data_IF_269052572517
#
_entry.id   IF_269052572517
#
_cell.length_a   1.000
_cell.length_b   1.000
_cell.length_c   1.000
_cell.angle_alpha   90.00
_cell.angle_beta   90.00
_cell.angle_gamma   90.00
#
_symmetry.space_group_name_H-M   'P 1'
#
loop_
_entity.id
_entity.type
_entity.pdbx_description
1 polymer ?
#
# COMPACT_ATOMS: atom_id res chain seq x y z
N UNK A 1 4.32 4.74 -26.23
CA UNK A 1 3.20 4.99 -25.35
C UNK A 1 2.68 4.36 -25.58
N UNK A 2 2.14 2.95 -24.49
CA UNK A 2 2.27 1.85 -24.67
C UNK A 2 0.20 1.24 -24.83
N UNK A 3 -0.15 2.78 -24.47
CA UNK A 3 -1.60 2.73 -24.99
C UNK A 3 -2.38 3.00 -23.89
N UNK A 4 -3.27 2.22 -24.05
CA UNK A 4 -4.41 1.25 -22.39
C UNK A 4 -3.56 1.23 -21.20
N UNK A 5 -2.71 0.74 -21.65
CA UNK A 5 -1.85 0.35 -20.06
C UNK A 5 -1.30 1.42 -19.25
N UNK A 6 -0.73 2.69 -20.11
CA UNK A 6 -0.22 3.87 -19.86
C UNK A 6 -1.74 4.50 -18.64
N UNK A 7 -2.76 4.19 -18.93
CA UNK A 7 -3.92 5.04 -17.86
C UNK A 7 -3.96 4.05 -17.09
N UNK A 8 -2.94 2.25 -16.90
CA UNK A 8 -3.33 1.69 -15.53
C UNK A 8 -1.98 1.79 -14.80
N UNK A 9 -0.79 2.34 -15.94
CA UNK A 9 0.38 2.49 -14.76
C UNK A 9 0.82 3.66 -14.24
N UNK A 10 -0.44 4.85 -14.76
CA UNK A 10 -0.51 6.26 -13.84
C UNK A 10 -1.15 6.19 -12.58
N UNK A 11 -1.89 4.88 -12.31
CA UNK A 11 -2.29 4.96 -10.85
C UNK A 11 -1.04 4.31 -9.91
N UNK A 12 0.34 4.09 -10.47
CA UNK A 12 1.14 3.35 -9.82
C UNK A 12 2.13 3.94 -9.72
N UNK A 13 2.13 5.03 -10.73
CA UNK A 13 2.85 6.47 -10.94
C UNK A 13 2.89 7.54 -10.09
N UNK A 14 1.23 7.81 -9.81
CA UNK A 14 0.14 8.56 -8.55
C UNK A 14 0.90 7.94 -7.23
N UNK A 15 0.90 7.04 -6.82
CA UNK A 15 1.24 6.03 -5.88
C UNK A 15 3.08 6.49 -5.77
N UNK A 16 4.39 6.40 -6.57
CA UNK A 16 5.25 6.78 -6.54
C UNK A 16 5.73 8.12 -6.50
N UNK A 17 4.71 8.94 -6.63
CA UNK A 17 4.96 10.48 -6.71
C UNK A 17 4.18 11.11 -5.34
N UNK A 18 3.63 10.30 -4.91
CA UNK A 18 2.38 10.55 -3.50
C UNK A 18 3.97 10.72 -2.51
N UNK A 19 4.64 9.01 -2.90
CA UNK A 19 5.88 9.05 -1.78
C UNK A 19 7.24 8.93 -2.23
N UNK A 20 7.41 9.75 -3.25
CA UNK A 20 8.52 10.60 -4.10
C UNK A 20 9.75 11.11 -3.00
N UNK A 21 9.44 11.52 -2.05
CA UNK A 21 10.60 12.14 -0.57
C UNK A 21 10.81 10.51 0.17
N UNK A 22 10.13 9.84 0.34
CA UNK A 22 10.60 8.34 1.15
C UNK A 22 11.37 7.55 0.17
N UNK A 23 10.77 7.86 -1.57
CA UNK A 23 11.73 6.30 -2.35
C UNK A 23 12.90 7.21 -2.84
N UNK A 24 13.26 8.27 -3.03
CA UNK A 24 14.43 9.52 -3.15
C UNK A 24 15.29 9.40 -2.15
N UNK A 25 14.87 9.12 -1.60
CA UNK A 25 16.01 8.69 0.22
C UNK A 25 16.80 7.52 0.10
N UNK A 26 16.09 6.58 -0.78
CA UNK A 26 16.61 5.06 -0.88
C UNK A 26 17.77 4.63 -1.41
N UNK A 27 18.66 3.90 -1.29
CA UNK A 27 20.17 3.99 -2.17
C UNK A 27 20.03 3.46 -3.35
N UNK A 28 19.51 2.37 -3.94
CA UNK A 28 19.73 1.84 -4.81
C UNK A 28 17.94 1.40 -5.66
N UNK A 29 18.27 0.97 -7.22
CA UNK A 29 17.04 1.02 -7.42
C UNK A 29 15.76 -0.42 -7.03
N UNK A 30 16.78 -1.37 -6.55
CA UNK A 30 16.03 -2.67 -6.28
C UNK A 30 14.89 -2.89 -5.06
N UNK A 31 15.74 -1.80 -3.77
CA UNK A 31 15.21 -1.53 -2.76
C UNK A 31 13.93 0.15 -2.88
N UNK A 32 14.31 0.36 -3.68
CA UNK A 32 13.48 1.42 -4.29
C UNK A 32 12.22 0.87 -5.06
N UNK A 33 12.40 0.01 -5.77
CA UNK A 33 11.13 -1.20 -6.80
C UNK A 33 10.41 -1.76 -5.14
N UNK A 34 11.15 -2.45 -4.59
CA UNK A 34 10.47 -3.44 -3.79
C UNK A 34 9.45 -2.72 -2.83
N UNK A 35 9.90 -1.23 -2.24
CA UNK A 35 9.80 -0.26 -1.21
C UNK A 35 7.72 0.34 -1.93
N UNK A 36 8.46 0.64 -3.45
CA UNK A 36 6.70 0.93 -4.52
C UNK A 36 5.99 0.10 -4.40
N UNK A 37 6.54 -1.30 -4.34
CA UNK A 37 5.35 -2.44 -4.39
C UNK A 37 4.93 -2.83 -3.17
N UNK A 38 5.18 -2.52 -1.80
CA UNK A 38 4.60 -2.39 -0.38
C UNK A 38 3.43 -1.32 -0.70
N UNK A 39 4.41 0.02 -0.65
CA UNK A 39 3.59 1.19 -1.03
C UNK A 39 2.48 1.47 -1.96
N UNK A 40 2.18 0.22 -2.73
CA UNK A 40 1.13 0.25 -3.76
C UNK A 40 0.19 -0.40 -3.11
N UNK A 41 0.64 -1.83 -2.65
CA UNK A 41 -0.45 -2.46 -2.08
C UNK A 41 -1.26 -1.69 -0.52
N UNK A 42 -0.44 -0.64 0.21
CA UNK A 42 -1.00 -0.53 1.37
C UNK A 42 -1.88 0.99 0.87
N UNK A 43 -1.65 1.25 -0.43
CA UNK A 43 -2.61 2.50 -0.67
C UNK A 43 -3.70 1.73 -1.74
N UNK A 44 -3.69 0.87 -2.48
CA UNK A 44 -4.96 0.00 -2.99
C UNK A 44 -5.20 -0.53 -1.51
N UNK A 45 -5.36 -1.16 -0.97
CA UNK A 45 -5.82 -1.00 0.64
C UNK A 45 -6.84 -0.33 0.99
N UNK A 46 -6.37 0.91 1.17
CA UNK A 46 -6.65 2.07 1.50
C UNK A 46 -8.03 2.33 0.35
N UNK A 47 -7.55 2.55 -0.95
CA UNK A 47 -8.52 2.42 -1.44
C UNK A 47 -10.08 1.78 -1.86
N UNK A 48 -9.88 0.15 -1.73
CA UNK A 48 -10.68 -0.70 -1.28
C UNK A 48 -11.83 -0.30 -0.24
N UNK A 49 -10.94 0.46 1.20
CA UNK A 49 -12.08 0.61 2.08
C UNK A 49 -12.83 1.80 2.08
N UNK A 50 -12.28 2.74 1.09
CA UNK A 50 -13.02 4.08 0.79
C UNK A 50 -14.01 3.94 -0.36
N UNK A 51 -14.06 2.49 -0.81
CA UNK A 51 -15.41 2.57 -1.82
C UNK A 51 -17.02 2.08 -0.90
N UNK A 52 -17.84 2.44 -1.23
CA UNK A 52 -19.14 2.70 -1.10
C UNK A 52 -19.46 1.43 -0.62
N UNK A 53 -19.23 0.28 -0.98
CA UNK A 53 -19.61 -1.44 -0.52
C UNK A 53 -18.44 -1.45 0.37
N UNK A 54 -17.74 -1.42 1.08
CA UNK A 54 -16.88 -1.56 2.22
C UNK A 54 -17.31 -0.61 3.45
N UNK A 55 -17.43 0.82 3.20
CA UNK A 55 -18.57 1.44 4.02
C UNK A 55 -19.15 1.17 4.42
N UNK A 56 -20.53 0.71 3.41
CA UNK A 56 -21.45 0.45 3.82
C UNK A 56 -21.99 -0.84 4.33
N UNK A 57 -20.87 -1.32 4.54
CA UNK A 57 -20.58 -3.18 5.36
C UNK A 57 -20.15 -2.84 6.32
N UNK A 58 -19.30 -1.83 6.96
CA UNK A 58 -19.22 -1.11 8.30
C UNK A 58 -19.92 -0.70 9.09
N UNK A 59 -20.82 0.78 8.19
CA UNK A 59 -21.68 1.21 8.66
C UNK A 59 -22.94 0.38 9.16
N UNK A 60 -23.54 -0.66 8.90
CA UNK A 60 -24.62 -1.56 8.68
C UNK A 60 -23.94 -2.46 10.34
N UNK A 61 -22.66 -2.52 10.59
CA UNK A 61 -22.29 -3.74 11.54
C UNK A 61 -22.20 -4.55 10.78
N UNK A 62 -21.65 -5.28 9.64
CA UNK A 62 -21.36 -6.24 9.12
C UNK A 62 -19.97 -6.79 9.81
N UNK A 63 -19.36 -7.45 10.01
CA UNK A 63 -18.12 -7.60 10.06
C UNK A 63 -17.49 -7.66 8.90
N UNK A 64 -16.39 -7.41 8.63
CA UNK A 64 -15.77 -7.33 7.36
C UNK A 64 -13.86 -6.52 7.67
N UNK A 65 -12.98 -7.10 7.25
CA UNK A 65 -11.61 -6.45 7.45
C UNK A 65 -10.48 -6.96 6.17
N UNK A 66 -10.09 -5.78 6.13
CA UNK A 66 -8.96 -5.70 4.96
C UNK A 66 -7.51 -5.44 5.38
N UNK A 67 -6.98 -6.41 4.45
CA UNK A 67 -5.30 -6.93 4.66
C UNK A 67 -4.87 -6.51 3.76
N UNK A 68 -3.49 -5.90 4.13
CA UNK A 68 -2.18 -6.11 2.79
C UNK A 68 -1.24 -6.61 2.50
N UNK A 69 -1.13 -7.37 1.69
CA UNK A 69 -0.18 -8.47 1.88
C UNK A 69 0.61 -8.19 0.51
N UNK A 70 1.78 -9.06 0.69
CA UNK A 70 3.12 -8.84 -0.52
C UNK A 70 3.65 -10.12 -0.04
N UNK A 71 3.58 -10.59 -1.24
CA UNK A 71 4.51 -12.04 -1.39
C UNK A 71 6.08 -12.39 -2.67
N UNK A 72 7.04 -12.38 -1.72
CA UNK A 72 8.59 -12.67 -2.83
C UNK A 72 8.22 -13.90 -3.84
N UNK A 73 8.37 -13.55 -5.14
CA UNK A 73 8.55 -14.20 -5.82
C UNK A 73 9.91 -15.49 -5.86
N UNK A 74 10.83 -14.94 -5.27
CA UNK A 74 12.33 -15.51 -5.20
C UNK A 74 12.58 -16.07 -4.48
N UNK A 75 11.67 -16.38 -3.17
CA UNK A 75 11.32 -16.72 -1.82
C UNK A 75 10.56 -17.32 -1.14
N UNK A 76 9.16 -17.09 -2.14
CA UNK A 76 7.75 -17.76 -1.41
C UNK A 76 7.26 -16.87 -0.31
N UNK A 77 7.76 -16.10 0.26
CA UNK A 77 7.76 -15.64 1.24
C UNK A 77 6.26 -14.58 1.20
N UNK A 78 5.21 -14.84 1.55
CA UNK A 78 4.44 -14.01 2.31
C UNK A 78 4.88 -12.84 3.44
N UNK A 79 4.46 -11.70 3.03
CA UNK A 79 4.94 -10.45 4.07
C UNK A 79 3.85 -9.78 4.38
N UNK A 80 3.25 -9.65 5.57
CA UNK A 80 1.73 -9.15 6.54
C UNK A 80 2.21 -7.79 6.48
N UNK A 81 2.08 -6.48 5.52
CA UNK A 81 2.42 -5.04 5.61
C UNK A 81 1.59 -4.29 6.42
N UNK A 82 0.92 -4.87 7.75
CA UNK A 82 0.28 -4.28 8.80
C UNK A 82 -0.24 -3.42 8.92
N UNK A 83 -1.02 -3.42 7.55
CA UNK A 83 -2.33 -2.72 6.84
C UNK A 83 -3.90 -3.25 7.22
N UNK A 84 -4.13 -3.73 8.53
CA UNK A 84 -5.40 -4.55 8.50
C UNK A 84 -6.58 -3.27 8.96
N UNK A 85 -6.99 -3.33 8.42
CA UNK A 85 -8.56 -2.00 8.59
C UNK A 85 -9.68 -3.15 9.36
N UNK A 86 -9.94 -2.61 9.96
CA UNK A 86 -11.90 -2.80 10.10
C UNK A 86 -12.69 -2.31 10.54
N UNK A 87 -12.70 -0.86 10.57
CA UNK A 87 -13.35 0.17 10.45
C UNK A 87 -12.68 1.15 9.59
N UNK A 88 -13.62 2.28 9.30
CA UNK A 88 -13.53 3.69 9.00
C UNK A 88 -12.89 4.50 9.86
N UNK A 89 -12.37 4.10 10.78
CA UNK A 89 -12.27 4.82 12.02
C UNK A 89 -10.87 4.77 12.11
N UNK A 90 -10.29 3.10 11.74
CA UNK A 90 -8.74 2.92 11.77
C UNK A 90 -8.11 3.03 10.60
N UNK A 91 -8.79 3.72 9.59
CA UNK A 91 -7.96 3.50 7.97
C UNK A 91 -6.51 4.70 8.46
N UNK A 92 -6.80 5.88 8.39
CA UNK A 92 -5.88 6.42 8.13
C UNK A 92 -4.60 5.92 9.27
N UNK A 93 -5.10 5.93 10.86
CA UNK A 93 -4.01 5.64 11.19
C UNK A 93 -3.56 3.82 11.13
N UNK A 94 -3.94 3.01 10.38
CA UNK A 94 -3.46 1.69 9.61
C UNK A 94 -2.36 2.32 8.97
N UNK A 95 -2.98 2.82 7.86
CA UNK A 95 -2.14 3.32 6.60
C UNK A 95 -0.72 4.06 7.39
N UNK A 96 -1.15 5.03 8.15
CA UNK A 96 0.06 5.79 8.62
C UNK A 96 1.27 4.73 9.23
N UNK A 97 0.76 3.98 9.96
CA UNK A 97 1.59 2.48 10.21
C UNK A 97 2.54 2.18 9.18
N UNK A 98 1.12 1.93 8.57
CA UNK A 98 1.79 1.08 7.55
C UNK A 98 3.18 1.73 7.06
N UNK A 99 2.65 2.99 6.23
CA UNK A 99 3.96 3.42 5.74
C UNK A 99 5.23 3.48 6.74
N UNK A 100 5.01 4.41 7.93
CA UNK A 100 5.79 4.02 8.53
C UNK A 100 6.81 3.11 9.35
N UNK A 101 5.90 1.70 8.85
CA UNK A 101 6.84 0.21 8.93
C UNK A 101 7.44 0.45 7.60
N UNK A 102 7.24 0.73 6.31
CA UNK A 102 7.82 0.46 5.21
C UNK A 102 8.97 1.77 5.11
N UNK A 103 9.36 3.04 5.99
CA UNK A 103 10.37 3.53 6.04
C UNK A 103 10.90 3.24 7.03
N UNK A 104 10.57 2.45 7.92
CA UNK A 104 11.79 1.39 8.85
C UNK A 104 12.53 0.57 8.73
N UNK A 105 11.85 -0.52 7.63
CA UNK A 105 12.49 -1.35 6.57
C UNK A 105 13.36 -0.84 5.85
N UNK A 106 13.69 0.33 5.32
CA UNK A 106 14.04 0.65 4.35
C UNK A 106 14.95 1.91 4.48
N UNK A 107 15.16 1.87 6.25
CA UNK A 107 16.06 3.66 6.94
C UNK A 107 17.74 2.88 6.60
N UNK A 108 18.50 3.93 6.04
CA UNK A 108 20.14 3.43 6.17
C UNK A 108 20.27 3.34 7.05
N UNK A 109 21.21 2.01 7.50
CA UNK A 109 21.62 1.68 8.41
C UNK A 109 22.64 2.52 9.08
#
# INVERSE_FOLDING_TARGET
>A
SLGLIDNWLRHIQDVRDRHAELLTALPDSDTRWRALCELNVIEQTRNVARTTLVRDAWKRGQPLMLHGWIYGLMDGRLQDLRVSIRDDAELDDAVALAIAGVRSRYAPQ
#
